data_IF_684517620849
#
_entry.id   IF_684517620849
#
_cell.length_a   1.000
_cell.length_b   1.000
_cell.length_c   1.000
_cell.angle_alpha   90.00
_cell.angle_beta   90.00
_cell.angle_gamma   90.00
#
_symmetry.space_group_name_H-M   'P 1'
#
loop_
_entity.id
_entity.type
_entity.pdbx_description
1 polymer ?
#
# COMPACT_ATOMS: atom_id res chain seq x y z
N UNK A 1 15.62 1.68 -29.00
CA UNK A 1 17.01 2.11 -27.75
C UNK A 1 16.42 3.29 -27.36
N UNK A 2 15.70 3.95 -27.48
CA UNK A 2 15.44 5.47 -26.93
C UNK A 2 14.02 5.34 -25.57
N UNK A 3 13.36 4.16 -25.91
CA UNK A 3 12.36 3.92 -24.96
C UNK A 3 12.63 3.91 -23.84
N UNK A 4 13.45 2.50 -24.29
CA UNK A 4 14.41 2.08 -22.80
C UNK A 4 14.99 2.97 -21.92
N UNK A 5 15.99 4.10 -22.19
CA UNK A 5 16.42 4.60 -21.53
C UNK A 5 15.52 5.82 -21.30
N UNK A 6 14.24 6.48 -22.37
CA UNK A 6 13.74 7.50 -21.40
C UNK A 6 12.85 6.85 -20.15
N UNK A 7 12.45 5.67 -20.00
CA UNK A 7 12.09 4.52 -19.14
C UNK A 7 12.87 4.94 -17.69
N UNK A 8 14.41 4.06 -17.92
CA UNK A 8 15.18 4.62 -17.02
C UNK A 8 15.75 5.73 -16.21
N UNK A 9 15.43 6.92 -17.37
CA UNK A 9 15.69 8.19 -16.65
C UNK A 9 14.31 8.53 -15.75
N UNK A 10 13.30 8.48 -16.33
CA UNK A 10 11.51 8.54 -15.56
C UNK A 10 11.83 7.60 -14.16
N UNK A 11 12.56 6.09 -14.06
CA UNK A 11 12.29 6.03 -13.08
C UNK A 11 13.32 6.19 -11.78
N UNK A 12 14.31 6.54 -12.20
CA UNK A 12 15.60 7.43 -11.47
C UNK A 12 15.21 9.10 -10.77
N UNK A 13 14.24 9.31 -11.66
CA UNK A 13 13.71 10.81 -11.22
C UNK A 13 12.74 10.39 -10.29
N UNK A 14 11.75 9.58 -10.14
CA UNK A 14 10.70 8.95 -8.98
C UNK A 14 11.52 8.58 -7.85
N UNK A 15 12.64 7.77 -7.80
CA UNK A 15 13.27 7.13 -6.37
C UNK A 15 14.06 8.21 -6.19
N UNK A 16 14.14 9.85 -6.98
CA UNK A 16 15.05 10.61 -6.25
C UNK A 16 13.82 11.59 -5.23
N UNK A 17 13.01 11.36 -5.78
CA UNK A 17 11.32 12.21 -5.47
C UNK A 17 11.14 11.09 -4.37
N UNK A 18 11.16 9.84 -4.62
CA UNK A 18 11.09 9.21 -3.10
C UNK A 18 11.57 9.58 -1.77
N UNK A 19 12.88 9.40 -2.10
CA UNK A 19 13.64 9.71 -0.93
C UNK A 19 13.49 11.33 -0.72
N UNK A 20 13.46 12.29 -1.11
CA UNK A 20 13.13 13.69 -1.09
C UNK A 20 11.66 13.68 0.18
N UNK A 21 11.02 13.06 -0.66
CA UNK A 21 9.55 12.95 0.28
C UNK A 21 9.45 12.18 0.97
N UNK A 22 10.28 11.04 1.56
CA UNK A 22 10.38 10.52 2.69
C UNK A 22 11.48 11.12 4.19
N UNK A 23 12.63 11.79 3.08
CA UNK A 23 13.00 13.09 4.29
C UNK A 23 12.56 14.06 4.75
N UNK A 24 11.89 14.72 4.00
CA UNK A 24 11.10 16.19 4.26
C UNK A 24 9.85 16.17 4.37
N UNK A 25 8.91 15.07 3.61
CA UNK A 25 7.81 15.16 3.35
C UNK A 25 7.45 15.89 1.86
N UNK A 26 5.84 15.68 1.59
CA UNK A 26 5.47 16.70 0.20
C UNK A 26 5.60 17.82 0.28
N UNK A 27 5.25 18.42 1.53
CA UNK A 27 4.51 19.79 1.47
C UNK A 27 6.48 20.94 1.62
N UNK A 28 7.39 19.83 2.21
CA UNK A 28 8.33 20.98 2.39
C UNK A 28 9.15 20.53 1.03
N UNK A 29 8.81 19.28 0.24
CA UNK A 29 9.68 19.04 -0.83
C UNK A 29 9.27 19.73 -2.08
N UNK A 30 10.33 20.73 -2.49
CA UNK A 30 9.77 21.52 -3.78
C UNK A 30 10.51 20.69 -5.43
N UNK A 31 10.20 21.00 -6.58
CA UNK A 31 10.63 20.22 -7.93
C UNK A 31 12.08 20.66 -7.83
N UNK A 32 12.15 21.72 -7.43
CA UNK A 32 13.63 22.21 -7.46
C UNK A 32 14.77 21.82 -6.66
N UNK A 33 14.20 21.44 -5.32
CA UNK A 33 14.77 20.27 -4.38
C UNK A 33 14.84 19.16 -5.22
N UNK A 34 14.00 18.09 -5.78
CA UNK A 34 14.40 16.91 -6.32
C UNK A 34 15.53 17.35 -7.75
N UNK A 35 15.11 18.66 -8.56
CA UNK A 35 16.18 18.14 -9.72
C UNK A 35 17.62 18.86 -8.81
N UNK A 36 17.97 19.52 -7.59
CA UNK A 36 19.66 19.87 -6.78
C UNK A 36 19.77 18.16 -6.49
N UNK A 37 18.66 17.23 -5.72
CA UNK A 37 19.13 15.70 -5.50
C UNK A 37 19.25 14.95 -6.21
N UNK A 38 18.82 15.01 -7.62
CA UNK A 38 18.50 13.81 -8.62
C UNK A 38 19.92 14.11 -9.52
N UNK A 39 20.45 14.85 -9.84
CA UNK A 39 21.78 14.90 -10.68
C UNK A 39 21.22 15.13 -12.64
N UNK A 40 19.51 15.29 -12.56
CA UNK A 40 19.52 15.76 -13.75
C UNK A 40 19.46 17.11 -14.18
N UNK A 41 19.13 17.88 -15.53
CA UNK A 41 18.72 18.70 -15.50
C UNK A 41 17.21 19.16 -15.38
N UNK A 42 16.79 20.43 -14.91
CA UNK A 42 15.82 20.48 -14.78
C UNK A 42 14.86 20.20 -16.29
N UNK A 43 15.47 21.27 -17.35
CA UNK A 43 14.34 20.39 -18.27
C UNK A 43 14.04 19.09 -18.71
N UNK A 44 14.96 18.16 -18.06
CA UNK A 44 14.58 16.77 -18.26
C UNK A 44 13.86 16.45 -16.91
N UNK A 45 13.59 17.08 -15.81
CA UNK A 45 12.47 16.58 -14.91
C UNK A 45 11.30 16.94 -15.38
N UNK A 46 11.21 18.65 -15.97
CA UNK A 46 10.25 18.59 -16.31
C UNK A 46 9.45 18.56 -17.41
N UNK A 47 9.88 17.72 -18.50
CA UNK A 47 9.67 16.82 -19.88
C UNK A 47 9.08 15.89 -19.01
N UNK A 48 9.42 15.13 -17.94
CA UNK A 48 8.76 14.12 -17.47
C UNK A 48 7.58 13.70 -16.47
N UNK A 49 7.80 14.82 -16.09
CA UNK A 49 6.82 15.32 -15.05
C UNK A 49 6.52 16.71 -14.59
N UNK A 50 5.46 17.45 -15.57
CA UNK A 50 5.09 18.92 -15.37
C UNK A 50 4.86 19.55 -13.70
N UNK A 51 4.96 18.63 -12.45
CA UNK A 51 5.14 19.32 -11.05
C UNK A 51 4.69 18.35 -10.18
N UNK A 52 4.93 18.52 -9.11
CA UNK A 52 5.42 18.09 -7.91
C UNK A 52 4.13 16.86 -7.60
N UNK A 53 2.91 17.14 -8.10
CA UNK A 53 1.84 16.59 -8.29
C UNK A 53 1.61 15.13 -9.11
N UNK A 54 2.41 15.47 -10.25
CA UNK A 54 2.18 14.03 -11.46
C UNK A 54 3.75 13.29 -10.71
N UNK A 55 4.58 14.09 -10.07
CA UNK A 55 5.73 13.02 -9.98
C UNK A 55 5.20 12.20 -8.03
N UNK A 56 4.50 12.83 -7.78
CA UNK A 56 4.23 12.33 -6.31
C UNK A 56 2.82 11.12 -6.94
N UNK A 57 2.02 11.09 -8.02
CA UNK A 57 1.06 10.18 -8.42
C UNK A 57 2.11 9.08 -9.05
N UNK A 58 2.88 9.43 -9.38
CA UNK A 58 3.84 8.69 -10.15
C UNK A 58 4.68 7.53 -9.40
N UNK A 59 4.74 8.21 -8.46
CA UNK A 59 5.83 7.52 -7.16
C UNK A 59 4.55 6.62 -6.37
N UNK A 60 3.57 7.20 -6.08
CA UNK A 60 2.30 6.26 -5.28
C UNK A 60 2.13 5.04 -6.20
N UNK A 61 1.73 5.55 -7.31
CA UNK A 61 0.99 3.77 -8.60
C UNK A 61 2.62 3.11 -8.80
N UNK A 62 3.83 3.33 -8.67
CA UNK A 62 5.00 2.36 -8.63
C UNK A 62 5.41 1.80 -7.19
N UNK A 63 5.01 2.58 -6.26
CA UNK A 63 4.23 1.80 -4.82
C UNK A 63 3.37 0.50 -4.87
N UNK A 64 2.29 1.25 -5.80
CA UNK A 64 1.31 0.24 -5.25
C UNK A 64 1.09 -1.00 -6.38
N UNK A 65 2.35 -0.70 -7.69
CA UNK A 65 2.69 -1.84 -8.55
C UNK A 65 3.37 -2.96 -7.59
N UNK A 66 4.51 -2.38 -6.83
CA UNK A 66 5.33 -2.89 -6.03
C UNK A 66 4.72 -4.00 -5.24
N UNK A 67 3.45 -3.21 -4.06
CA UNK A 67 3.11 -4.10 -3.10
C UNK A 67 1.80 -5.26 -3.84
N UNK A 68 1.25 -4.85 -5.11
CA UNK A 68 0.35 -5.58 -5.47
C UNK A 68 1.31 -7.23 -6.20
N UNK A 69 2.19 -6.87 -6.93
CA UNK A 69 3.39 -8.08 -7.21
C UNK A 69 3.15 -8.53 -6.26
N UNK A 70 4.40 -8.12 -4.98
CA UNK A 70 4.53 -8.35 -4.16
C UNK A 70 3.60 -10.04 -3.38
N UNK A 71 2.16 -8.95 -3.21
CA UNK A 71 1.00 -10.01 -2.43
C UNK A 71 0.52 -10.83 -3.30
N UNK A 72 0.43 -10.78 -4.36
CA UNK A 72 0.34 -11.71 -5.37
C UNK A 72 0.99 -12.77 -5.25
N UNK A 73 2.30 -12.63 -5.25
CA UNK A 73 3.28 -13.74 -5.26
C UNK A 73 3.11 -14.50 -4.14
N UNK A 74 3.23 -13.81 -2.77
CA UNK A 74 3.10 -14.30 -1.46
C UNK A 74 1.98 -15.19 -1.49
N UNK A 75 0.95 -14.59 -1.89
CA UNK A 75 -0.80 -15.43 -1.98
C UNK A 75 -1.06 -16.58 -2.89
N UNK A 76 0.01 -16.60 -3.80
CA UNK A 76 0.24 -17.56 -5.14
C UNK A 76 1.05 -18.93 -4.59
N UNK A 77 1.83 -18.70 -3.58
CA UNK A 77 2.67 -19.50 -3.06
C UNK A 77 2.24 -20.41 -2.19
N UNK A 78 1.35 -20.10 -1.30
CA UNK A 78 0.33 -20.74 -0.30
C UNK A 78 -0.87 -21.46 -1.03
N UNK A 79 -0.99 -22.68 0.28
CA UNK A 79 -2.36 -23.23 -0.22
C UNK A 79 -3.27 -23.29 1.30
N UNK A 80 -4.32 -23.26 0.91
CA UNK A 80 -5.32 -22.90 1.93
C UNK A 80 -5.85 -20.93 1.92
N UNK A 81 -7.13 -20.71 2.28
CA UNK A 81 -7.72 -19.29 2.64
C UNK A 81 -6.92 -18.90 3.52
N UNK A 82 -6.36 -19.19 4.67
CA UNK A 82 -5.69 -18.75 6.23
C UNK A 82 -4.20 -18.64 5.64
N UNK A 83 -3.54 -19.53 5.00
CA UNK A 83 -2.49 -19.04 5.07
C UNK A 83 -1.74 -17.62 3.86
N UNK A 84 -2.47 -18.13 2.97
CA UNK A 84 -2.73 -17.02 1.76
C UNK A 84 -3.36 -15.62 2.64
N UNK A 85 -4.28 -15.61 3.61
CA UNK A 85 -4.21 -13.60 3.98
C UNK A 85 -3.26 -13.65 5.21
N UNK A 86 -2.51 -14.58 5.92
CA UNK A 86 -1.25 -14.25 6.53
C UNK A 86 -0.37 -14.03 5.71
N UNK A 87 0.37 -14.51 4.26
CA UNK A 87 1.41 -14.28 3.69
C UNK A 87 1.07 -12.78 2.72
N UNK A 88 -0.25 -12.63 2.71
CA UNK A 88 -0.36 -11.14 2.42
C UNK A 88 -0.59 -9.93 3.61
N UNK A 89 -1.02 -10.08 4.75
CA UNK A 89 -0.84 -9.21 5.66
C UNK A 89 0.39 -9.31 5.98
N UNK A 90 1.54 -10.22 6.33
CA UNK A 90 3.03 -10.17 6.74
C UNK A 90 3.55 -8.89 5.11
N UNK A 91 3.49 -9.45 3.89
CA UNK A 91 3.82 -8.66 2.86
C UNK A 91 3.43 -7.25 2.82
N UNK A 92 2.23 -7.20 2.94
CA UNK A 92 1.69 -5.64 3.40
C UNK A 92 2.54 -4.60 4.79
N UNK A 93 2.43 -5.32 5.76
CA UNK A 93 2.77 -4.93 6.89
C UNK A 93 4.57 -4.89 6.96
N UNK A 94 5.08 -5.58 6.37
CA UNK A 94 6.72 -5.66 6.16
C UNK A 94 7.02 -4.84 4.90
N UNK A 95 6.28 -3.86 3.94
CA UNK A 95 6.67 -3.52 3.33
C UNK A 95 6.66 -1.97 3.63
N UNK A 96 5.21 -1.75 4.27
CA UNK A 96 5.42 -0.50 4.96
C UNK A 96 5.99 -0.20 6.51
N UNK A 97 6.49 -1.15 7.00
CA UNK A 97 7.28 -1.29 8.18
C UNK A 97 8.95 -0.67 8.04
N UNK A 98 9.49 -0.85 6.78
CA UNK A 98 10.69 -1.01 5.94
C UNK A 98 10.41 0.90 5.44
N UNK A 99 9.78 1.71 5.26
CA UNK A 99 9.31 2.60 4.72
C UNK A 99 7.72 3.60 5.33
N UNK A 100 8.20 3.75 7.03
CA UNK A 100 7.40 4.19 7.37
C UNK A 100 7.06 5.98 7.34
N UNK A 101 8.02 6.44 6.55
CA UNK A 101 7.90 8.26 6.75
C UNK A 101 7.47 8.14 5.09
N UNK A 102 7.76 7.09 4.25
CA UNK A 102 6.90 7.02 2.93
C UNK A 102 5.40 6.67 2.68
N UNK A 103 5.07 5.64 3.68
CA UNK A 103 3.67 5.63 3.89
C UNK A 103 2.91 6.40 5.02
N UNK A 104 3.68 7.36 5.95
CA UNK A 104 3.08 8.41 6.07
C UNK A 104 2.65 9.46 5.10
N UNK A 105 3.62 9.66 4.89
CA UNK A 105 3.12 10.97 3.48
C UNK A 105 1.78 10.57 2.38
N UNK A 106 1.63 9.21 2.25
CA UNK A 106 0.92 8.70 1.34
C UNK A 106 -0.80 8.33 2.19
N UNK A 107 -0.57 7.93 3.19
CA UNK A 107 -2.15 7.55 3.72
C UNK A 107 -2.25 8.83 4.73
N UNK A 108 -1.90 9.20 5.28
CA UNK A 108 -1.50 10.70 6.27
C UNK A 108 -1.71 12.01 5.91
N UNK A 109 -0.73 12.25 4.86
CA UNK A 109 0.00 13.82 4.92
C UNK A 109 -1.09 14.03 3.19
N UNK A 110 -1.82 12.89 2.48
CA UNK A 110 -1.68 12.66 1.28
C UNK A 110 -3.68 13.14 1.06
N UNK A 111 -4.30 13.06 1.91
CA UNK A 111 -5.37 13.32 2.36
C UNK A 111 -5.61 14.84 2.40
N UNK A 112 -6.47 15.52 1.45
CA UNK A 112 -6.38 17.12 1.55
C UNK A 112 -5.84 18.29 0.99
N UNK A 113 -4.37 17.17 0.25
CA UNK A 113 -4.02 18.10 -0.53
C UNK A 113 -4.39 18.98 -1.90
N UNK A 114 -5.36 18.55 -2.10
CA UNK A 114 -6.26 19.03 -2.77
C UNK A 114 -7.22 18.46 -4.24
N UNK A 115 -8.23 18.63 -4.96
CA UNK A 115 -8.66 17.83 -5.40
C UNK A 115 -8.10 16.94 -6.45
N UNK A 116 -7.02 17.31 -7.13
CA UNK A 116 -6.21 16.25 -8.02
C UNK A 116 -5.99 15.00 -7.59
N UNK A 117 -5.19 15.32 -6.19
CA UNK A 117 -4.71 14.42 -5.34
C UNK A 117 -5.70 13.39 -4.51
N UNK A 118 -6.67 14.09 -4.13
CA UNK A 118 -7.71 12.97 -3.50
C UNK A 118 -7.92 12.45 -4.38
N UNK A 119 -8.09 12.49 -5.82
CA UNK A 119 -9.08 12.13 -6.60
C UNK A 119 -8.16 10.59 -7.29
N UNK A 120 -6.92 10.78 -7.12
CA UNK A 120 -5.83 9.52 -7.54
C UNK A 120 -6.02 9.04 -6.18
N UNK A 121 -5.40 9.21 -4.50
CA UNK A 121 -6.10 8.26 -3.91
C UNK A 121 -7.43 7.31 -4.19
N UNK A 122 -8.30 8.10 -4.06
CA UNK A 122 -9.55 7.14 -4.45
C UNK A 122 -9.19 6.29 -5.31
N UNK A 123 -8.74 6.42 -6.37
CA UNK A 123 -8.63 5.62 -7.89
C UNK A 123 -7.68 4.29 -7.09
N UNK A 124 -6.81 5.03 -5.80
CA UNK A 124 -5.53 4.12 -5.42
C UNK A 124 -6.98 3.00 -4.70
N UNK A 125 -7.25 3.21 -3.70
CA UNK A 125 -8.12 2.57 -2.93
C UNK A 125 -9.59 1.29 -3.83
N UNK A 126 -9.86 1.90 -4.58
CA UNK A 126 -10.47 1.21 -5.83
C UNK A 126 -10.01 0.20 -6.09
N UNK A 127 -8.63 0.24 -6.64
CA UNK A 127 -7.47 -1.10 -7.34
C UNK A 127 -7.30 -1.49 -6.58
N UNK A 128 -6.98 -1.38 -5.12
CA UNK A 128 -6.60 -2.37 -3.94
C UNK A 128 -7.84 -3.09 -3.39
N UNK A 129 -9.24 -2.36 -3.28
CA UNK A 129 -10.36 -3.13 -3.14
C UNK A 129 -10.43 -4.43 -4.20
N UNK A 130 -10.38 -3.59 -5.55
CA UNK A 130 -10.65 -4.73 -6.89
C UNK A 130 -9.77 -5.66 -6.78
N UNK A 131 -8.01 -5.92 -6.27
CA UNK A 131 -7.34 -6.58 -5.85
C UNK A 131 -7.54 -7.66 -4.95
N UNK A 132 -8.02 -7.21 -3.63
CA UNK A 132 -8.90 -8.08 -2.36
C UNK A 132 -10.29 -9.04 -3.36
N UNK A 133 -10.93 -8.07 -3.84
CA UNK A 133 -11.76 -8.87 -3.82
C UNK A 133 -11.84 -9.85 -5.42
N UNK A 134 -10.85 -9.93 -6.20
CA UNK A 134 -10.26 -10.51 -6.91
C UNK A 134 -10.13 -12.07 -6.61
N UNK A 135 -9.53 -11.91 -5.46
CA UNK A 135 -8.74 -13.23 -4.74
C UNK A 135 -9.70 -13.73 -3.93
N UNK A 136 -10.95 -12.79 -3.41
CA UNK A 136 -12.06 -13.20 -2.55
C UNK A 136 -13.23 -14.23 -3.83
N UNK A 137 -12.80 -13.96 -4.54
CA UNK A 137 -14.08 -14.41 -5.71
C UNK A 137 -13.81 -15.58 -5.92
N UNK A 138 -12.22 -15.69 -6.28
CA UNK A 138 -11.85 -16.83 -6.33
C UNK A 138 -11.76 -18.10 -5.48
N UNK A 139 -11.78 -17.48 -4.28
CA UNK A 139 -11.62 -18.64 -3.07
C UNK A 139 -13.26 -18.76 -2.76
N UNK A 140 -14.29 -18.05 -3.36
CA UNK A 140 -15.81 -18.38 -3.58
C UNK A 140 -15.89 -19.22 -4.31
N UNK A 141 -15.45 -19.42 -5.52
CA UNK A 141 -15.80 -20.27 -6.87
C UNK A 141 -14.86 -21.36 -6.57
N UNK A 142 -13.80 -21.68 -6.11
CA UNK A 142 -13.55 -22.43 -5.97
C UNK A 142 -13.49 -23.18 -4.74
N UNK A 143 -14.80 -23.18 -3.31
CA UNK A 143 -15.76 -23.54 -2.33
C UNK A 143 -14.27 -23.36 -1.08
N UNK A 144 -13.20 -22.79 -1.03
CA UNK A 144 -11.97 -22.34 0.05
C UNK A 144 -12.96 -21.95 0.74
N UNK A 145 -13.30 -20.71 0.79
CA UNK A 145 -13.81 -19.90 1.74
C UNK A 145 -15.79 -19.98 1.26
N UNK A 146 -16.74 -19.57 2.40
CA UNK A 146 -17.86 -19.49 2.33
C UNK A 146 -18.16 -18.48 1.34
N UNK A 147 -19.28 -18.88 0.81
CA UNK A 147 -20.49 -17.16 0.02
C UNK A 147 -20.11 -15.66 0.71
N UNK A 148 -19.83 -14.93 0.41
CA UNK A 148 -19.62 -13.76 0.93
C UNK A 148 -19.81 -12.76 -0.22
N UNK A 149 -20.48 -11.47 0.08
CA UNK A 149 -20.48 -10.20 -0.34
C UNK A 149 -18.86 -9.76 -0.59
N UNK A 150 -18.40 -10.43 -1.74
CA UNK A 150 -16.95 -10.14 -1.96
C UNK A 150 -16.28 -8.51 -2.26
N UNK A 151 -17.22 -7.76 -2.71
CA UNK A 151 -17.30 -6.02 -2.78
C UNK A 151 -17.27 -6.04 -1.80
N UNK A 152 -18.04 -5.97 -1.04
CA UNK A 152 -18.17 -5.05 0.42
C UNK A 152 -16.86 -5.64 1.74
N UNK A 153 -16.74 -6.76 2.12
CA UNK A 153 -15.53 -7.63 2.62
C UNK A 153 -14.25 -7.00 2.03
N UNK A 154 -13.99 -6.90 0.95
CA UNK A 154 -12.76 -6.01 0.01
C UNK A 154 -12.55 -4.64 0.46
N UNK A 155 -13.48 -3.72 0.69
CA UNK A 155 -13.88 -2.69 1.52
C UNK A 155 -13.47 -2.42 2.60
N UNK A 156 -14.27 -3.50 3.12
CA UNK A 156 -13.91 -3.82 4.80
C UNK A 156 -12.66 -3.68 5.66
N UNK A 157 -11.94 -4.53 4.32
CA UNK A 157 -10.81 -5.31 4.62
C UNK A 157 -9.22 -4.21 4.42
N UNK A 158 -9.66 -3.72 3.63
CA UNK A 158 -8.97 -2.35 2.92
C UNK A 158 -8.83 -1.15 3.69
N UNK A 159 -10.53 -0.94 4.36
CA UNK A 159 -10.65 0.24 5.39
C UNK A 159 -10.18 -0.03 6.70
N UNK A 160 -10.07 -1.20 7.19
CA UNK A 160 -9.42 -1.75 8.46
C UNK A 160 -8.33 -1.74 8.59
N UNK A 161 -7.34 -2.21 7.59
CA UNK A 161 -5.93 -2.26 7.52
C UNK A 161 -5.52 -1.25 7.39
N UNK A 162 -6.05 -0.60 6.50
CA UNK A 162 -6.07 0.92 6.60
C UNK A 162 -5.59 1.68 7.66
N UNK A 163 -6.93 2.17 8.35
CA UNK A 163 -7.09 2.73 9.48
C UNK A 163 -6.09 1.79 10.95
N UNK A 164 -6.14 0.70 11.03
CA UNK A 164 -4.59 0.54 11.85
C UNK A 164 -3.31 0.73 11.04
N UNK A 165 -2.92 0.60 10.16
CA UNK A 165 -1.73 1.72 9.71
C UNK A 165 -1.62 2.90 9.81
N UNK A 166 -2.65 4.19 9.44
CA UNK A 166 -2.25 5.07 9.84
C UNK A 166 -2.40 5.24 11.23
N UNK A 167 -3.31 4.82 12.49
CA UNK A 167 -3.11 5.10 13.60
C UNK A 167 -1.53 4.48 14.03
N UNK A 168 -0.87 3.52 13.61
CA UNK A 168 0.38 3.15 14.21
C UNK A 168 1.10 4.26 13.53
N UNK A 169 1.53 4.91 12.39
CA UNK A 169 2.03 6.13 11.71
C UNK A 169 1.82 6.74 12.32
N UNK A 170 0.89 7.41 12.96
CA UNK A 170 0.44 8.69 13.93
C UNK A 170 0.85 8.58 15.67
N UNK A 171 0.90 7.38 16.09
CA UNK A 171 1.09 7.09 17.46
C UNK A 171 2.77 6.64 17.63
N UNK A 172 3.47 6.78 16.62
CA UNK A 172 4.68 6.52 16.45
C UNK A 172 5.44 5.48 17.58
N UNK A 173 4.42 4.34 18.33
CA UNK A 173 5.16 3.66 18.64
C UNK A 173 5.27 1.69 17.84
N UNK A 174 6.45 1.51 17.38
CA UNK A 174 6.61 0.49 16.93
C UNK A 174 5.70 -0.53 17.38
N UNK A 175 5.70 -1.26 17.91
CA UNK A 175 5.43 -2.39 19.05
C UNK A 175 3.52 -2.59 19.03
N UNK A 176 2.70 -1.41 18.79
CA UNK A 176 1.36 -1.60 18.16
C UNK A 176 0.96 -2.25 17.31
N UNK A 177 1.43 -2.62 16.12
CA UNK A 177 1.27 -3.37 15.03
C UNK A 177 1.39 -4.65 15.76
N UNK A 178 2.70 -5.54 16.26
CA UNK A 178 2.80 -7.00 16.88
C UNK A 178 1.30 -7.32 17.65
N UNK A 179 0.70 -6.17 18.46
CA UNK A 179 0.01 -6.13 19.15
C UNK A 179 -1.31 -6.47 18.68
N UNK A 180 -1.76 -5.58 17.29
CA UNK A 180 -2.85 -5.53 16.91
C UNK A 180 -3.09 -6.36 15.87
N UNK A 181 -2.10 -6.87 15.12
CA UNK A 181 -2.00 -7.95 13.75
C UNK A 181 -3.28 -9.39 14.05
N UNK A 182 -3.02 -9.98 15.11
CA UNK A 182 -3.38 -10.82 15.33
C UNK A 182 -5.02 -10.99 15.76
N UNK A 183 -5.44 -9.52 16.26
CA UNK A 183 -6.67 -9.72 16.39
C UNK A 183 -7.31 -9.29 14.86
N UNK A 184 -6.89 -8.34 14.09
CA UNK A 184 -7.11 -7.86 13.46
C UNK A 184 -7.69 -8.79 11.66
N UNK A 185 -6.33 -10.14 12.19
CA UNK A 185 -6.20 -11.27 10.95
C UNK A 185 -7.61 -11.69 11.46
N UNK A 186 -7.54 -12.46 13.07
CA UNK A 186 -9.14 -12.64 13.46
C UNK A 186 -10.15 -12.43 12.80
N UNK A 187 -10.18 -11.15 12.62
CA UNK A 187 -11.37 -10.42 11.86
C UNK A 187 -11.25 -10.70 11.03
N UNK A 188 -10.20 -10.35 10.14
CA UNK A 188 -10.76 -10.68 8.78
C UNK A 188 -11.09 -11.83 8.46
N UNK A 189 -10.31 -12.92 8.54
CA UNK A 189 -10.96 -14.84 8.55
C UNK A 189 -12.43 -14.80 9.16
N UNK A 190 -12.52 -14.39 10.39
CA UNK A 190 -13.80 -14.46 10.40
C UNK A 190 -15.07 -13.94 9.63
N UNK A 191 -14.93 -12.93 8.78
CA UNK A 191 -15.42 -12.15 8.07
C UNK A 191 -16.45 -12.90 6.72
N UNK A 192 -15.10 -13.83 5.96
CA UNK A 192 -14.84 -14.84 5.13
C UNK A 192 -15.47 -16.05 5.90
N UNK A 193 -16.04 -16.30 6.78
CA UNK A 193 -16.46 -17.81 7.28
C UNK A 193 -15.70 -18.84 7.57
N UNK A 194 -14.13 -18.65 8.24
CA UNK A 194 -12.64 -19.31 8.53
C UNK A 194 -13.14 -18.97 10.21
N UNK A 195 -13.19 -20.36 10.52
CA UNK A 195 -13.34 -20.03 12.18
C UNK A 195 -11.62 -20.18 12.68
N UNK A 196 -11.03 -19.16 13.17
CA UNK A 196 -10.08 -19.35 13.55
C UNK A 196 -10.27 -19.62 15.44
N UNK A 197 -9.58 -20.54 16.10
CA UNK A 197 -10.11 -21.12 17.31
C UNK A 197 -9.33 -19.92 18.32
N UNK A 198 -10.10 -19.57 19.40
CA UNK A 198 -9.63 -18.53 19.87
C UNK A 198 -7.77 -19.00 20.74
N UNK A 199 -6.94 -18.24 20.63
CA UNK A 199 -5.83 -18.60 20.90
C UNK A 199 -5.73 -18.02 22.20
N UNK A 200 -6.43 -18.45 22.88
CA UNK A 200 -7.30 -17.18 24.27
C UNK A 200 -7.72 -18.31 25.50
N UNK A 201 -7.83 -19.31 25.50
CA UNK A 201 -7.65 -19.82 27.32
C UNK A 201 -6.22 -19.95 27.81
N UNK A 202 -5.90 -18.65 27.96
CA UNK A 202 -4.64 -18.79 28.70
C UNK A 202 -5.05 -19.13 29.99
N UNK A 203 -4.35 -20.87 30.53
CA UNK A 203 -4.43 -21.41 31.89
C UNK A 203 -4.17 -20.26 32.53
N UNK A 204 -5.46 -19.92 33.89
CA UNK A 204 -5.34 -19.01 35.11
C UNK A 204 -3.98 -21.27 35.76
#
# INVERSE_FOLDING_TARGET
MESRNKNATRERIIESAMHAFAEQGYHDTSMDDIVRRSGFSKGGIYFHFPGKEALFYALVNRLADALEAAARSSIEQERGAVARVDAALQTLLGMISRHPRLAGVVLVSGQGLGPSLDSHLVKLHERFARFIKEYLDKAVGDGSIAAVETEVVAYAWLGAIKQIVVRWLRERNPDSLERVVPALRVLLLRSIGIEVPDSGKHAR
#
